data_IF_440465901516
#
_entry.id   IF_440465901516
#
_cell.length_a   1.000
_cell.length_b   1.000
_cell.length_c   1.000
_cell.angle_alpha   90.00
_cell.angle_beta   90.00
_cell.angle_gamma   90.00
#
_symmetry.space_group_name_H-M   'P 1'
#
loop_
_entity.id
_entity.type
_entity.pdbx_description
1 polymer ?
#
# COMPACT_ATOMS: atom_id res chain seq x y z
N UNK A 1 31.44 -3.10 -52.16
CA UNK A 1 31.34 -4.09 -51.17
C UNK A 1 31.84 -4.03 -49.22
N UNK A 2 32.80 -3.40 -49.47
CA UNK A 2 33.60 -2.94 -47.91
C UNK A 2 32.77 -2.09 -46.92
N UNK A 3 32.80 -1.13 -47.81
CA UNK A 3 31.80 0.05 -47.05
C UNK A 3 30.78 -0.25 -46.32
N UNK A 4 29.76 -1.13 -47.26
CA UNK A 4 28.29 -1.39 -46.85
C UNK A 4 28.34 -2.43 -45.28
N UNK A 5 29.26 -3.53 -46.06
CA UNK A 5 29.37 -4.41 -44.56
C UNK A 5 29.99 -3.43 -42.95
N UNK A 6 30.78 -2.30 -43.29
CA UNK A 6 30.78 -1.43 -42.63
C UNK A 6 29.57 -0.50 -41.70
N UNK A 7 28.93 0.04 -42.24
CA UNK A 7 27.90 0.08 -42.24
C UNK A 7 26.40 -0.60 -41.53
N UNK A 8 26.75 -1.56 -41.81
CA UNK A 8 25.90 -2.89 -41.65
C UNK A 8 26.13 -2.95 -40.15
N UNK A 9 27.27 -2.83 -39.88
CA UNK A 9 28.12 -3.59 -38.38
C UNK A 9 27.41 -2.35 -37.78
N UNK A 10 28.75 -0.96 -38.00
CA UNK A 10 27.90 0.38 -37.25
C UNK A 10 26.14 0.61 -36.98
N UNK A 11 25.72 -0.16 -38.12
CA UNK A 11 24.24 -0.06 -37.75
C UNK A 11 23.89 -0.87 -36.40
N UNK A 12 24.25 -2.24 -36.75
CA UNK A 12 24.06 -3.39 -36.00
C UNK A 12 24.44 -2.93 -34.63
N UNK A 13 25.50 -2.53 -34.07
CA UNK A 13 26.02 -2.29 -33.13
C UNK A 13 25.35 -1.16 -32.41
N UNK A 14 25.27 0.32 -33.13
CA UNK A 14 24.05 1.10 -32.67
C UNK A 14 23.04 0.56 -32.09
N UNK A 15 22.07 -0.39 -32.62
CA UNK A 15 21.12 -0.17 -32.51
C UNK A 15 20.94 -1.18 -31.04
N UNK A 16 21.89 -2.37 -30.73
CA UNK A 16 22.48 -2.96 -29.67
C UNK A 16 22.43 -2.23 -28.44
N UNK A 17 23.38 -1.27 -28.74
CA UNK A 17 23.83 -0.09 -27.78
C UNK A 17 22.36 0.74 -27.13
N UNK A 18 21.64 1.35 -28.00
CA UNK A 18 20.37 2.09 -27.88
C UNK A 18 19.58 0.84 -26.84
N UNK A 19 19.51 -0.49 -27.36
CA UNK A 19 18.61 -1.03 -26.73
C UNK A 19 19.20 -1.62 -24.96
N UNK A 20 20.07 -1.71 -25.12
CA UNK A 20 21.08 -2.03 -23.84
C UNK A 20 20.77 -0.80 -23.15
N UNK A 21 20.69 0.46 -23.61
CA UNK A 21 20.78 1.94 -22.62
C UNK A 21 19.40 1.85 -22.60
N UNK A 22 18.20 1.66 -23.06
CA UNK A 22 16.94 1.86 -22.79
C UNK A 22 16.41 0.89 -21.93
N UNK A 23 16.91 -0.51 -21.91
CA UNK A 23 16.82 -1.20 -20.61
C UNK A 23 17.37 -0.86 -19.71
N UNK A 24 18.63 -0.30 -19.46
CA UNK A 24 19.36 0.29 -18.24
C UNK A 24 18.66 1.08 -17.82
N UNK A 25 18.21 2.34 -18.21
CA UNK A 25 17.06 3.21 -18.00
C UNK A 25 15.99 3.26 -17.16
N UNK A 26 15.34 2.15 -18.04
CA UNK A 26 13.81 1.67 -17.73
C UNK A 26 14.41 0.50 -16.11
N UNK A 27 15.17 -0.03 -16.33
CA UNK A 27 15.05 -0.93 -14.93
C UNK A 27 15.40 0.79 -13.59
N UNK A 28 16.69 1.00 -13.66
CA UNK A 28 17.08 2.49 -13.14
C UNK A 28 15.46 3.18 -12.92
N UNK A 29 14.61 3.60 -13.66
CA UNK A 29 13.23 4.18 -13.11
C UNK A 29 12.45 3.44 -13.09
N UNK A 30 12.12 2.34 -12.81
CA UNK A 30 11.15 1.53 -12.35
C UNK A 30 11.74 0.98 -10.70
N UNK A 31 13.03 0.27 -10.46
CA UNK A 31 13.81 0.87 -8.88
C UNK A 31 14.00 1.92 -8.53
N UNK A 32 14.48 3.03 -8.91
CA UNK A 32 14.35 4.09 -8.14
C UNK A 32 12.68 5.29 -7.73
N UNK A 33 11.54 4.55 -8.60
CA UNK A 33 10.44 5.08 -8.34
C UNK A 33 9.88 4.48 -7.26
N UNK A 34 10.20 2.74 -7.33
CA UNK A 34 10.18 2.18 -6.24
C UNK A 34 10.14 2.45 -4.90
N UNK A 35 11.45 2.37 -5.31
CA UNK A 35 12.18 3.14 -3.93
C UNK A 35 11.69 4.71 -3.32
N UNK A 36 11.31 5.40 -4.15
CA UNK A 36 10.78 6.81 -3.97
C UNK A 36 10.02 6.34 -3.07
N UNK A 37 8.63 5.15 -3.88
CA UNK A 37 7.41 5.04 -3.38
C UNK A 37 7.37 4.90 -1.55
N UNK A 38 8.40 3.14 -1.62
CA UNK A 38 8.49 3.30 -0.55
C UNK A 38 8.97 4.00 0.28
N UNK A 39 9.89 4.71 0.55
CA UNK A 39 10.85 5.81 1.41
C UNK A 39 9.70 6.69 1.85
N UNK A 40 8.88 6.80 1.00
CA UNK A 40 7.94 8.15 1.08
C UNK A 40 6.50 7.29 2.21
N UNK A 41 6.44 6.29 1.60
CA UNK A 41 5.50 5.71 2.76
C UNK A 41 5.96 5.28 4.52
N UNK A 42 7.13 5.07 4.16
CA UNK A 42 7.43 4.93 5.70
C UNK A 42 7.78 6.22 6.40
N UNK A 43 8.01 7.43 5.57
CA UNK A 43 8.25 8.65 6.13
C UNK A 43 6.78 9.00 6.56
N UNK A 44 5.58 9.02 5.72
CA UNK A 44 4.31 9.18 6.18
C UNK A 44 4.10 8.84 6.93
N UNK A 45 4.19 7.61 7.30
CA UNK A 45 3.72 6.46 8.24
C UNK A 45 4.37 7.05 9.47
N UNK A 46 6.28 7.45 9.67
CA UNK A 46 6.83 7.82 10.98
C UNK A 46 5.90 9.16 11.20
N UNK A 47 5.69 9.84 10.37
CA UNK A 47 5.26 11.20 10.61
C UNK A 47 3.62 11.32 11.38
N UNK A 48 2.83 10.22 10.97
CA UNK A 48 1.71 9.85 11.51
C UNK A 48 1.71 9.23 12.76
N UNK A 49 2.83 8.13 13.23
CA UNK A 49 3.07 7.36 14.82
C UNK A 49 3.50 9.09 15.50
N UNK A 50 4.27 9.89 14.91
CA UNK A 50 4.64 10.86 15.45
C UNK A 50 3.44 11.97 16.21
N UNK A 51 2.58 12.11 15.07
CA UNK A 51 1.54 13.06 15.26
C UNK A 51 1.28 12.20 16.45
N UNK A 52 0.52 11.38 16.52
CA UNK A 52 -0.05 10.10 17.56
C UNK A 52 0.72 9.92 19.05
N UNK A 53 1.74 10.29 19.11
CA UNK A 53 2.77 10.08 19.86
C UNK A 53 2.15 11.43 20.40
N UNK A 54 2.57 12.63 19.58
CA UNK A 54 2.25 14.08 20.53
C UNK A 54 0.70 14.30 21.25
N UNK A 55 0.03 13.86 20.11
CA UNK A 55 -1.43 14.02 21.17
C UNK A 55 -1.51 13.18 22.18
N UNK A 56 -1.18 11.89 22.34
CA UNK A 56 -0.82 11.13 23.73
C UNK A 56 0.37 12.36 24.66
N UNK A 57 1.25 13.20 24.15
CA UNK A 57 1.98 13.83 25.22
C UNK A 57 1.33 14.98 25.73
N UNK A 58 0.59 15.38 24.62
CA UNK A 58 -0.51 16.91 24.91
C UNK A 58 -1.60 16.57 25.87
N UNK A 59 -1.81 15.45 26.15
CA UNK A 59 -3.08 14.55 26.49
C UNK A 59 -4.35 14.78 26.01
N UNK A 60 -4.24 14.66 24.42
CA UNK A 60 -5.44 14.50 23.86
C UNK A 60 -5.43 13.33 23.13
N UNK A 61 -5.99 12.52 24.04
CA UNK A 61 -5.65 10.87 23.92
C UNK A 61 -6.26 10.45 23.32
N UNK A 62 -7.90 10.77 22.84
CA UNK A 62 -8.93 10.23 21.70
C UNK A 62 -8.70 11.05 20.97
N UNK A 63 -7.82 12.08 20.61
CA UNK A 63 -7.57 12.41 19.36
C UNK A 63 -6.42 11.30 18.70
N UNK A 64 -5.07 11.21 19.47
CA UNK A 64 -4.15 10.02 19.06
C UNK A 64 -5.24 9.07 18.97
N UNK A 65 -5.66 8.54 19.79
CA UNK A 65 -6.49 7.05 19.86
C UNK A 65 -7.38 6.54 18.04
N UNK A 66 -8.17 7.86 17.74
CA UNK A 66 -8.96 8.30 16.47
C UNK A 66 -8.18 8.18 15.37
N UNK A 67 -6.70 8.49 15.49
CA UNK A 67 -5.74 8.49 14.18
C UNK A 67 -5.46 7.54 14.66
N UNK A 68 -4.84 6.72 15.05
CA UNK A 68 -4.37 5.18 15.45
C UNK A 68 -5.15 4.06 15.05
N UNK A 69 -6.48 4.15 14.68
CA UNK A 69 -7.35 3.62 14.94
C UNK A 69 -7.50 3.79 13.47
N UNK A 70 -7.55 5.09 12.74
CA UNK A 70 -7.91 5.27 11.17
C UNK A 70 -6.66 4.73 10.71
N UNK A 71 -5.16 5.06 11.09
CA UNK A 71 -4.20 4.36 10.66
C UNK A 71 -4.20 2.97 10.16
N UNK A 72 -4.76 1.92 11.15
CA UNK A 72 -4.63 0.68 11.09
C UNK A 72 -5.96 0.53 9.98
N UNK A 73 -7.24 1.02 10.04
CA UNK A 73 -7.90 0.94 9.11
C UNK A 73 -7.64 1.15 7.51
N UNK A 74 -6.90 2.13 7.61
CA UNK A 74 -6.11 2.34 5.82
C UNK A 74 -5.25 0.91 5.83
N UNK A 75 -3.87 0.65 6.51
CA UNK A 75 -3.55 0.14 6.40
C UNK A 75 -3.54 -1.61 6.38
N UNK A 76 -5.06 -1.94 6.66
CA UNK A 76 -5.98 -3.58 6.22
C UNK A 76 -6.52 -3.02 4.74
N UNK A 77 -6.90 -1.69 4.47
CA UNK A 77 -7.52 -1.71 3.03
C UNK A 77 -5.93 -1.64 2.09
N UNK A 78 -4.83 -0.86 1.90
CA UNK A 78 -3.94 -1.39 1.55
C UNK A 78 -3.50 -2.70 1.22
N UNK A 79 -3.51 -3.35 2.65
CA UNK A 79 -2.75 -4.86 2.66
C UNK A 79 -4.05 -5.69 1.20
N UNK A 80 -5.09 -5.75 1.36
CA UNK A 80 -6.28 -6.37 1.13
C UNK A 80 -6.20 -5.75 -0.79
N UNK A 81 -6.18 -4.65 -1.01
CA UNK A 81 -5.99 -3.82 -2.41
C UNK A 81 -4.72 -4.25 -3.36
N UNK A 82 -3.58 -4.47 -2.21
CA UNK A 82 -2.03 -4.55 -3.12
C UNK A 82 -1.61 -5.93 -2.66
N UNK A 83 -2.54 -7.21 -2.23
CA UNK A 83 -2.01 -8.39 -1.86
C UNK A 83 -1.95 -9.07 -2.90
N UNK A 84 -0.07 -8.85 -2.83
CA UNK A 84 0.45 -9.88 -4.12
C UNK A 84 0.47 -11.14 -3.55
N UNK A 85 0.62 -12.05 -4.15
CA UNK A 85 0.29 -14.09 -3.80
C UNK A 85 1.51 -13.85 -2.67
N UNK A 86 1.39 -14.62 -1.24
CA UNK A 86 2.56 -14.32 -0.54
C UNK A 86 3.29 -15.12 -1.37
N UNK A 87 4.71 -15.10 -1.06
CA UNK A 87 5.53 -15.74 -1.63
C UNK A 87 5.81 -17.31 -0.54
N UNK A 88 5.64 -17.40 0.50
CA UNK A 88 5.66 -18.27 1.10
C UNK A 88 4.65 -18.27 2.44
N UNK A 89 4.08 -19.79 3.28
CA UNK A 89 3.51 -19.79 3.81
C UNK A 89 3.38 -18.94 5.33
N UNK A 90 4.73 -18.28 5.77
CA UNK A 90 5.08 -17.95 6.77
C UNK A 90 4.32 -16.23 6.08
N UNK A 91 4.26 -15.77 5.39
CA UNK A 91 3.99 -14.43 4.68
C UNK A 91 2.50 -14.46 4.67
N UNK A 92 1.74 -15.70 4.44
CA UNK A 92 0.20 -15.56 4.24
C UNK A 92 -0.12 -15.79 5.68
N UNK A 93 0.20 -16.41 6.47
CA UNK A 93 0.12 -16.38 7.88
C UNK A 93 0.67 -15.21 8.83
N UNK A 94 1.36 -14.56 8.41
CA UNK A 94 1.89 -13.06 8.77
C UNK A 94 0.43 -12.09 8.60
N UNK A 95 0.08 -12.06 6.91
CA UNK A 95 -0.82 -11.25 7.24
C UNK A 95 -2.31 -11.45 7.51
N UNK A 96 -2.51 -12.76 8.14
CA UNK A 96 -4.00 -13.46 8.36
C UNK A 96 -3.65 -13.10 9.86
N UNK A 97 -2.52 -13.48 10.66
CA UNK A 97 -2.53 -12.63 12.06
C UNK A 97 -3.08 -11.35 11.89
N UNK A 98 -2.14 -10.44 11.08
CA UNK A 98 -2.62 -8.96 11.10
C UNK A 98 -3.78 -9.17 10.88
N UNK A 99 -4.96 -9.31 10.15
CA UNK A 99 -6.46 -9.15 9.77
C UNK A 99 -7.03 -9.60 10.80
N UNK A 100 -6.43 -10.62 11.63
CA UNK A 100 -7.09 -11.54 12.87
C UNK A 100 -7.27 -10.85 14.49
N UNK A 101 -5.34 -10.04 14.32
CA UNK A 101 -5.47 -9.16 15.39
C UNK A 101 -6.34 -7.52 15.26
N UNK A 102 -5.89 -7.20 13.90
CA UNK A 102 -7.20 -6.08 13.79
C UNK A 102 -8.79 -6.26 14.22
N UNK A 103 -9.25 -7.28 13.45
CA UNK A 103 -10.72 -8.08 13.63
C UNK A 103 -11.30 -7.72 15.31
N UNK A 104 -10.06 -8.51 15.88
CA UNK A 104 -10.18 -8.79 17.65
C UNK A 104 -10.43 -7.37 18.10
N UNK A 105 -9.33 -6.58 17.86
CA UNK A 105 -9.37 -5.00 18.32
C UNK A 105 -10.59 -4.39 18.35
N UNK A 106 -10.77 -4.26 16.69
CA UNK A 106 -12.18 -4.07 16.78
C UNK A 106 -13.55 -3.90 17.17
N UNK A 107 -13.90 -5.97 17.29
CA UNK A 107 -14.74 -6.07 18.11
C UNK A 107 -14.45 -5.95 19.39
N UNK A 108 -13.65 -5.73 20.28
CA UNK A 108 -12.88 -5.12 21.99
C UNK A 108 -13.85 -3.29 21.59
N UNK A 109 -13.54 -3.21 20.47
CA UNK A 109 -14.70 -1.44 20.40
C UNK A 109 -15.56 -1.49 20.29
N UNK A 110 -16.38 -2.27 20.52
CA UNK A 110 -18.12 -1.97 19.76
C UNK A 110 -18.14 -2.73 18.67
N UNK A 111 -17.46 -3.58 17.88
CA UNK A 111 -17.53 -4.27 16.79
C UNK A 111 -16.70 -2.82 15.23
N UNK A 112 -17.57 -3.99 14.22
CA UNK A 112 -17.25 -2.75 12.78
C UNK A 112 -17.96 -2.02 12.78
N UNK A 113 -17.82 -1.05 13.49
CA UNK A 113 -18.77 0.59 13.01
C UNK A 113 -18.44 1.92 12.73
N UNK A 114 -17.53 1.20 11.41
CA UNK A 114 -16.89 2.49 11.16
C UNK A 114 -17.81 2.77 9.66
N UNK A 115 -18.09 4.06 9.33
CA UNK A 115 -19.16 4.26 8.57
C UNK A 115 -18.80 5.24 7.60
N UNK A 116 -18.85 5.39 6.41
CA UNK A 116 -18.56 6.26 5.46
C UNK A 116 -19.98 6.67 4.76
N UNK A 117 -20.23 7.87 4.03
CA UNK A 117 -21.04 8.71 3.34
C UNK A 117 -20.89 8.68 1.80
N UNK A 118 -21.77 7.95 1.09
CA UNK A 118 -21.87 7.30 -0.25
C UNK A 118 -22.90 8.19 -0.89
N UNK A 119 -22.82 8.89 -2.04
CA UNK A 119 -23.82 9.65 -2.70
C UNK A 119 -24.37 8.07 -3.96
N UNK A 120 -25.85 8.09 -3.65
CA UNK A 120 -26.22 6.47 -4.28
C UNK A 120 -27.85 7.22 -5.02
N UNK A 121 -27.69 7.06 -6.10
CA UNK A 121 -29.44 7.40 -6.77
C UNK A 121 -29.71 9.01 -6.19
N UNK A 122 -28.77 9.70 -5.69
CA UNK A 122 -28.59 11.17 -5.69
C UNK A 122 -29.06 11.44 -4.10
N UNK A 123 -29.21 10.42 -3.21
CA UNK A 123 -29.27 10.33 -2.36
C UNK A 123 -28.22 10.29 -1.09
N UNK A 124 -27.79 11.09 0.02
CA UNK A 124 -26.89 10.73 0.73
C UNK A 124 -26.67 9.46 1.84
N UNK A 125 -26.27 8.05 1.27
CA UNK A 125 -26.52 6.85 2.04
C UNK A 125 -25.38 6.94 3.05
N UNK A 126 -25.36 6.10 4.55
CA UNK A 126 -24.46 5.89 5.64
C UNK A 126 -24.47 4.28 4.94
N UNK A 127 -22.70 4.23 4.70
CA UNK A 127 -22.76 2.54 4.49
C UNK A 127 -21.37 2.17 5.34
N UNK A 128 -20.67 0.99 5.39
CA UNK A 128 -19.89 -0.01 6.17
C UNK A 128 -18.50 1.03 5.51
N UNK A 129 -17.47 1.21 6.09
CA UNK A 129 -16.37 1.41 5.70
C UNK A 129 -15.57 0.22 4.29
N UNK A 130 -15.10 0.51 3.63
CA UNK A 130 -14.56 -1.00 2.86
C UNK A 130 -13.51 -1.97 3.67
N UNK A 131 -12.77 -0.90 4.99
CA UNK A 131 -11.88 -1.97 5.90
C UNK A 131 -13.27 -2.95 6.90
N UNK A 132 -14.26 -1.93 7.15
CA UNK A 132 -14.93 -2.67 7.88
C UNK A 132 -15.63 -3.69 6.91
N UNK A 133 -15.81 -4.29 5.78
CA UNK A 133 -16.45 -5.22 4.98
C UNK A 133 -15.47 -6.02 4.64
N UNK A 134 -14.16 -5.73 4.73
CA UNK A 134 -12.88 -6.73 4.58
C UNK A 134 -12.82 -7.72 5.77
N UNK A 135 -12.65 -6.49 6.94
CA UNK A 135 -12.78 -7.36 8.26
C UNK A 135 -14.05 -7.98 9.04
N UNK A 136 -14.86 -7.98 8.60
CA UNK A 136 -16.25 -8.40 8.64
C UNK A 136 -15.84 -10.26 7.65
N UNK A 137 -15.60 -10.01 6.29
CA UNK A 137 -15.20 -11.14 5.95
C UNK A 137 -14.36 -11.90 6.04
N UNK A 138 -13.31 -11.63 6.77
CA UNK A 138 -11.95 -12.36 6.95
C UNK A 138 -12.61 -13.10 9.13
N UNK A 139 -13.40 -12.27 9.73
CA UNK A 139 -14.02 -12.62 10.68
C UNK A 139 -15.07 -14.01 10.60
N UNK A 140 -15.52 -14.06 9.43
CA UNK A 140 -16.80 -15.50 8.85
C UNK A 140 -16.21 -16.80 8.03
N UNK A 141 -14.53 -16.66 8.05
CA UNK A 141 -13.80 -17.82 7.47
C UNK A 141 -13.36 -18.36 8.85
#
# INVERSE_FOLDING_TARGET
MKSRILIGISGGIFTIVVFILGFITSIYLMTSTDAASYAKEHVDNGRFMLYALKNIEDGEIEKARTSLRSHVSMKVLLVDSFRLPPTSEREDQLIKDFYMEVADYFNSQGGFNETMKVMENGEWVTKPTPTMEILKGFSTK
#
